data_IF_441285976324
#
_entry.id   IF_441285976324
#
_cell.length_a   1.000
_cell.length_b   1.000
_cell.length_c   1.000
_cell.angle_alpha   90.00
_cell.angle_beta   90.00
_cell.angle_gamma   90.00
#
_symmetry.space_group_name_H-M   'P 1'
#
loop_
_entity.id
_entity.type
_entity.pdbx_description
1 polymer ?
#
# COMPACT_ATOMS: atom_id res chain seq x y z
N UNK A 1 -5.21 -11.95 -24.24
CA UNK A 1 -3.73 -11.78 -23.53
C UNK A 1 -3.86 -11.84 -22.29
N UNK A 2 -3.82 -12.80 -21.14
CA UNK A 2 -3.87 -11.64 -20.16
C UNK A 2 -2.21 -11.06 -19.71
N UNK A 3 -2.54 -10.01 -19.07
CA UNK A 3 -1.23 -9.37 -18.21
C UNK A 3 -0.76 -10.00 -17.27
N UNK A 4 0.26 -11.00 -16.99
CA UNK A 4 0.49 -11.01 -15.55
C UNK A 4 0.99 -10.30 -14.76
N UNK A 5 0.56 -9.84 -14.18
CA UNK A 5 0.45 -8.82 -12.89
C UNK A 5 -0.36 -9.25 -11.66
N UNK A 6 0.61 -8.34 -10.74
CA UNK A 6 -0.33 -8.20 -9.20
C UNK A 6 -0.79 -7.14 -9.10
N UNK A 7 -1.74 -7.01 -8.65
CA UNK A 7 -2.91 -5.56 -8.17
C UNK A 7 -3.08 -5.84 -6.49
N UNK A 8 -3.22 -4.36 -6.04
CA UNK A 8 -3.41 -4.16 -4.81
C UNK A 8 -4.85 -3.15 -4.98
N UNK A 9 -5.74 -3.66 -4.26
CA UNK A 9 -7.15 -3.49 -4.02
C UNK A 9 -7.18 -2.71 -2.72
N UNK A 10 -7.79 -0.93 -3.20
CA UNK A 10 -8.33 -0.30 -1.72
C UNK A 10 -9.73 0.05 -2.05
N UNK A 11 -10.84 -0.78 -1.22
CA UNK A 11 -12.20 -0.76 -1.49
C UNK A 11 -11.93 -1.82 -3.11
N UNK A 12 -13.08 -0.60 -3.90
CA UNK A 12 -13.16 -1.06 -5.25
C UNK A 12 -12.27 -0.51 -6.18
N UNK A 13 -10.88 0.63 -5.66
CA UNK A 13 -10.33 0.94 -6.90
C UNK A 13 -8.83 0.25 -6.73
N UNK A 14 -8.00 -0.03 -7.88
CA UNK A 14 -6.65 -0.82 -7.63
C UNK A 14 -5.66 0.93 -7.64
N UNK A 15 -4.99 0.32 -6.23
CA UNK A 15 -4.19 1.68 -5.56
C UNK A 15 -2.34 1.46 -6.27
N UNK A 16 -2.04 0.45 -6.56
CA UNK A 16 -1.10 -0.31 -6.52
C UNK A 16 -1.30 -1.49 -7.79
N UNK A 17 0.20 -1.60 -8.88
CA UNK A 17 0.29 -2.38 -9.79
C UNK A 17 1.77 -2.47 -10.29
N UNK A 18 2.52 -4.25 -9.88
CA UNK A 18 3.44 -4.74 -9.83
C UNK A 18 4.19 -4.28 -11.53
N UNK A 19 3.13 -3.72 -12.52
CA UNK A 19 3.49 -4.06 -13.84
C UNK A 19 3.61 -5.72 -14.49
N UNK A 20 3.99 -6.02 -15.45
CA UNK A 20 4.02 -6.98 -16.30
C UNK A 20 5.61 -7.71 -15.90
N UNK A 21 5.04 -8.92 -15.64
CA UNK A 21 5.98 -10.01 -15.42
C UNK A 21 6.61 -10.23 -16.85
N UNK A 22 8.02 -10.05 -17.19
CA UNK A 22 9.02 -10.40 -18.05
C UNK A 22 9.30 -11.70 -18.10
N UNK A 23 9.34 -12.40 -17.35
CA UNK A 23 9.70 -14.07 -16.87
C UNK A 23 11.07 -13.58 -16.14
N UNK A 24 11.27 -12.78 -15.66
CA UNK A 24 12.40 -12.04 -14.08
C UNK A 24 12.17 -11.46 -13.05
N UNK A 25 11.54 -10.43 -13.67
CA UNK A 25 10.75 -9.37 -12.69
C UNK A 25 9.45 -8.82 -13.09
N UNK A 26 9.32 -8.00 -12.30
CA UNK A 26 7.68 -7.06 -12.69
C UNK A 26 8.55 -5.73 -12.95
N UNK A 27 8.04 -5.04 -14.33
CA UNK A 27 8.46 -3.97 -15.02
C UNK A 27 8.08 -2.56 -13.92
N UNK A 28 7.33 -2.30 -13.02
CA UNK A 28 7.23 -1.55 -12.75
C UNK A 28 7.67 -1.65 -11.13
N UNK A 29 8.19 -2.36 -10.79
CA UNK A 29 8.74 -3.20 -9.16
C UNK A 29 10.03 -4.04 -9.57
N UNK A 30 11.15 -4.11 -10.03
CA UNK A 30 11.70 -4.91 -10.78
C UNK A 30 12.80 -5.26 -8.95
N UNK A 31 12.54 -4.42 -8.03
CA UNK A 31 13.31 -4.43 -6.66
C UNK A 31 13.13 -5.72 -5.67
N UNK A 32 11.56 -5.95 -6.14
CA UNK A 32 11.04 -6.91 -5.16
C UNK A 32 11.49 -8.66 -5.96
N UNK A 33 11.94 -8.36 -6.81
CA UNK A 33 12.47 -9.60 -7.84
C UNK A 33 14.03 -9.39 -7.59
N UNK A 34 14.76 -9.00 -6.83
CA UNK A 34 15.93 -8.34 -7.26
C UNK A 34 16.94 -9.52 -6.91
N UNK A 35 16.53 -10.13 -5.85
CA UNK A 35 17.55 -11.34 -5.32
C UNK A 35 17.33 -12.57 -5.76
N UNK A 36 17.55 -12.63 -7.04
CA UNK A 36 17.57 -14.03 -7.88
C UNK A 36 18.25 -15.01 -7.02
N UNK A 37 19.57 -14.45 -6.35
CA UNK A 37 20.56 -15.37 -6.36
C UNK A 37 20.03 -16.72 -4.89
N UNK A 38 19.53 -15.73 -4.14
CA UNK A 38 18.90 -16.44 -2.68
C UNK A 38 17.33 -17.30 -3.20
N UNK A 39 16.78 -16.48 -3.98
CA UNK A 39 15.25 -17.06 -4.59
C UNK A 39 15.04 -17.42 -5.98
N UNK A 40 14.40 -18.60 -5.68
CA UNK A 40 13.54 -18.58 -7.07
C UNK A 40 12.33 -17.60 -7.45
N UNK A 41 12.71 -16.65 -8.24
CA UNK A 41 11.00 -16.60 -8.49
C UNK A 41 10.36 -17.03 -10.11
N UNK A 42 9.00 -17.00 -10.13
CA UNK A 42 8.31 -17.92 -11.02
C UNK A 42 6.75 -17.14 -10.94
N UNK A 43 6.18 -16.83 -12.09
CA UNK A 43 4.71 -16.76 -12.31
C UNK A 43 3.82 -17.79 -12.64
N UNK A 44 3.42 -18.25 -12.05
CA UNK A 44 2.58 -19.86 -13.16
C UNK A 44 1.17 -19.28 -13.05
N UNK A 45 1.12 -19.68 -14.49
CA UNK A 45 0.01 -19.34 -15.55
C UNK A 45 -0.78 -20.48 -16.23
N UNK A 46 -1.65 -21.11 -15.74
CA UNK A 46 -1.95 -21.95 -16.18
C UNK A 46 -3.43 -22.20 -16.75
N UNK A 47 -4.54 -23.09 -17.02
CA UNK A 47 -5.91 -22.89 -16.78
C UNK A 47 -6.35 -23.01 -16.01
N UNK A 48 -6.18 -23.54 -14.47
CA UNK A 48 -6.69 -23.76 -13.73
C UNK A 48 -6.13 -22.61 -12.61
N UNK A 49 -4.58 -22.45 -12.65
CA UNK A 49 -4.56 -21.52 -11.48
C UNK A 49 -3.26 -20.39 -12.25
N UNK A 50 -3.29 -19.36 -11.37
CA UNK A 50 -2.43 -17.89 -11.76
C UNK A 50 -2.07 -17.52 -10.52
N UNK A 51 -0.50 -17.20 -10.21
CA UNK A 51 -0.17 -16.93 -8.88
C UNK A 51 1.24 -16.56 -9.20
N UNK A 52 1.82 -16.04 -8.46
CA UNK A 52 3.14 -15.61 -8.39
C UNK A 52 3.55 -16.20 -7.17
N UNK A 53 4.56 -17.12 -7.07
CA UNK A 53 5.45 -17.56 -5.93
C UNK A 53 7.37 -17.60 -6.26
N UNK A 54 7.62 -17.62 -4.81
CA UNK A 54 8.77 -17.53 -4.64
C UNK A 54 9.71 -19.10 -3.49
N UNK A 55 10.92 -19.58 -3.77
CA UNK A 55 11.55 -20.55 -3.39
C UNK A 55 12.47 -19.87 -2.54
N UNK A 56 13.19 -20.52 -2.08
CA UNK A 56 14.67 -20.64 -1.59
C UNK A 56 15.24 -21.59 -2.64
N UNK A 57 16.96 -20.94 -2.96
CA UNK A 57 17.54 -21.98 -3.72
C UNK A 57 18.39 -22.92 -3.05
N UNK A 58 18.87 -22.49 -1.84
CA UNK A 58 19.28 -23.56 -0.59
C UNK A 58 18.83 -23.41 0.56
N UNK A 59 18.47 -24.74 1.00
CA UNK A 59 17.69 -24.61 2.59
C UNK A 59 18.47 -23.49 3.64
N UNK A 60 19.63 -23.25 3.68
CA UNK A 60 20.67 -22.50 4.47
C UNK A 60 20.16 -21.42 4.07
N UNK A 61 19.29 -20.59 3.59
CA UNK A 61 18.89 -19.32 3.19
C UNK A 61 18.18 -18.75 3.88
N UNK A 62 17.86 -17.83 4.61
CA UNK A 62 17.04 -17.33 5.16
C UNK A 62 15.61 -16.69 4.33
N UNK A 63 14.67 -16.95 5.59
CA UNK A 63 13.60 -16.80 4.56
C UNK A 63 12.97 -15.07 4.10
N UNK A 64 11.85 -15.05 3.33
CA UNK A 64 11.40 -13.82 3.19
C UNK A 64 10.20 -13.79 3.27
N UNK A 65 9.29 -12.37 3.50
CA UNK A 65 7.58 -12.21 3.55
C UNK A 65 7.42 -11.05 2.96
N UNK A 66 6.45 -11.37 2.20
CA UNK A 66 5.99 -10.48 1.46
C UNK A 66 4.32 -10.14 1.91
N UNK A 67 4.46 -8.84 2.92
CA UNK A 67 3.02 -8.29 3.68
C UNK A 67 2.67 -6.67 2.80
N UNK A 68 1.29 -6.98 2.94
CA UNK A 68 0.16 -6.02 2.80
C UNK A 68 0.32 -5.79 4.36
N UNK A 69 0.06 -4.46 4.70
CA UNK A 69 0.26 -3.89 6.26
C UNK A 69 -1.29 -3.37 6.49
N UNK A 70 -1.63 -3.28 7.60
CA UNK A 70 -3.45 -2.41 7.76
C UNK A 70 -3.46 -1.09 7.43
N UNK A 71 -1.94 -0.60 6.84
CA UNK A 71 -2.21 0.92 6.49
C UNK A 71 -2.43 0.89 4.79
N UNK A 72 -2.09 -0.24 4.50
CA UNK A 72 -2.56 -0.91 2.64
C UNK A 72 -0.58 -0.73 1.97
N UNK A 73 0.27 -0.47 3.08
CA UNK A 73 1.67 -0.64 2.43
C UNK A 73 2.29 -2.25 2.20
N UNK A 74 2.68 -2.28 0.98
CA UNK A 74 3.89 -3.27 0.26
C UNK A 74 4.82 -3.34 0.81
N UNK A 75 5.38 -4.28 1.64
CA UNK A 75 6.34 -4.37 2.67
C UNK A 75 7.03 -5.84 2.23
N UNK A 76 8.42 -6.00 1.84
CA UNK A 76 9.19 -7.18 1.70
C UNK A 76 10.14 -7.21 2.92
N UNK A 77 10.01 -8.28 3.69
CA UNK A 77 10.83 -8.43 5.20
C UNK A 77 11.70 -9.76 4.51
N UNK A 78 13.03 -9.51 4.83
CA UNK A 78 14.11 -10.61 4.51
C UNK A 78 14.64 -10.83 6.38
N UNK A 79 15.04 -11.70 6.75
CA UNK A 79 15.89 -12.40 7.25
C UNK A 79 17.39 -12.35 7.11
N UNK A 80 17.88 -12.02 8.39
CA UNK A 80 19.47 -11.86 8.32
C UNK A 80 20.55 -13.69 8.24
N UNK A 81 19.43 -14.08 9.30
CA UNK A 81 19.77 -15.75 9.67
C UNK A 81 17.93 -16.47 9.83
N UNK A 82 18.57 -17.77 10.61
CA UNK A 82 16.99 -18.19 10.87
C UNK A 82 17.11 -17.65 12.49
N UNK A 83 17.65 -17.08 13.22
CA UNK A 83 17.39 -16.65 14.09
C UNK A 83 16.85 -14.76 14.61
N UNK A 84 15.69 -14.77 13.61
CA UNK A 84 14.62 -14.31 14.06
C UNK A 84 14.69 -12.42 13.86
N UNK A 85 16.17 -12.00 13.06
CA UNK A 85 16.52 -10.93 13.21
C UNK A 85 15.77 -10.49 11.66
N UNK A 86 14.36 -9.91 11.18
CA UNK A 86 14.11 -9.80 10.53
C UNK A 86 14.63 -8.02 10.08
N UNK A 87 14.80 -7.53 8.68
CA UNK A 87 14.82 -6.80 8.65
C UNK A 87 13.93 -5.97 7.18
N UNK A 88 13.69 -4.73 6.85
CA UNK A 88 12.81 -4.04 5.89
C UNK A 88 13.22 -4.33 4.93
N UNK A 89 13.52 -4.98 3.84
CA UNK A 89 14.78 -4.76 2.54
C UNK A 89 13.58 -4.23 1.25
N UNK A 90 12.48 -3.79 1.38
CA UNK A 90 11.42 -2.80 0.38
C UNK A 90 10.47 -2.38 0.75
N UNK A 91 9.85 -1.09 0.62
CA UNK A 91 9.10 -0.94 1.02
C UNK A 91 8.04 -0.08 -0.27
N UNK A 92 6.75 -0.32 -0.57
CA UNK A 92 5.88 0.31 -1.48
C UNK A 92 5.20 1.42 -0.59
N UNK A 93 5.05 2.19 -0.34
CA UNK A 93 4.19 3.34 -0.18
C UNK A 93 3.49 3.98 -1.11
N UNK A 94 2.01 3.84 -1.27
CA UNK A 94 1.25 4.39 -1.77
C UNK A 94 0.39 5.53 -1.06
N UNK A 95 0.73 6.71 -0.30
CA UNK A 95 -0.23 7.21 0.40
C UNK A 95 -1.49 8.07 -0.56
N UNK A 96 -2.68 8.17 -0.11
CA UNK A 96 -3.56 8.65 -0.62
C UNK A 96 -3.73 10.33 -1.08
N UNK A 97 -2.48 11.04 -0.46
CA UNK A 97 -2.20 12.39 -0.42
C UNK A 97 -0.31 12.17 -0.92
N UNK A 98 -0.03 12.33 -2.06
CA UNK A 98 1.35 12.67 -2.12
C UNK A 98 1.87 14.00 -1.80
N UNK A 99 2.57 14.58 -0.89
CA UNK A 99 3.14 15.78 -0.77
C UNK A 99 3.85 16.04 -2.45
N UNK A 100 3.67 17.24 -2.76
CA UNK A 100 4.45 17.22 -3.96
C UNK A 100 6.03 16.99 -4.12
N UNK A 101 6.44 17.12 -2.88
CA UNK A 101 7.96 16.79 -2.98
C UNK A 101 8.08 14.83 -2.35
N UNK A 102 7.13 14.16 -2.60
CA UNK A 102 7.13 12.82 -2.29
C UNK A 102 8.18 12.48 -3.76
N UNK A 103 9.55 11.70 -3.14
CA UNK A 103 10.31 11.05 -4.75
C UNK A 103 10.12 10.44 -5.98
N UNK A 104 9.59 10.94 -7.19
CA UNK A 104 9.24 10.41 -8.11
C UNK A 104 9.61 8.89 -8.73
N UNK A 105 10.23 8.23 -7.90
CA UNK A 105 10.72 6.83 -7.69
C UNK A 105 9.64 6.21 -7.04
N UNK A 106 9.47 6.71 -5.87
CA UNK A 106 8.19 5.97 -5.41
C UNK A 106 6.64 6.34 -6.36
N UNK A 107 6.56 7.15 -6.61
CA UNK A 107 5.24 7.80 -7.41
C UNK A 107 5.17 6.98 -8.81
N UNK A 108 6.00 6.37 -9.24
CA UNK A 108 6.10 5.30 -10.26
C UNK A 108 5.17 4.04 -10.36
N UNK A 109 5.25 3.63 -8.99
CA UNK A 109 5.09 2.05 -8.37
C UNK A 109 3.17 2.13 -8.48
N UNK A 110 2.59 3.21 -7.87
CA UNK A 110 1.36 3.35 -7.59
C UNK A 110 0.75 4.11 -8.62
N UNK A 111 -0.50 3.85 -8.55
CA UNK A 111 -1.87 4.51 -9.43
C UNK A 111 -1.85 5.54 -8.90
N UNK A 112 -1.66 6.50 -10.11
CA UNK A 112 -1.94 7.77 -9.62
C UNK A 112 -3.63 8.28 -9.64
N UNK A 113 -4.02 9.10 -8.46
CA UNK A 113 -5.59 9.53 -7.82
C UNK A 113 -5.52 10.97 -8.56
N UNK A 114 -6.68 10.98 -9.12
CA UNK A 114 -7.30 12.89 -9.53
C UNK A 114 -6.86 13.53 -8.25
N UNK A 115 -6.16 14.72 -8.01
CA UNK A 115 -6.51 15.62 -7.28
C UNK A 115 -7.67 16.67 -7.03
N UNK A 116 -8.36 16.52 -6.24
CA UNK A 116 -10.10 17.24 -5.86
C UNK A 116 -9.03 18.90 -6.39
N UNK A 117 -9.68 19.76 -7.27
CA UNK A 117 -9.03 21.17 -7.58
C UNK A 117 -8.91 21.94 -6.09
N UNK A 118 -9.81 21.91 -5.29
CA UNK A 118 -9.62 22.60 -4.09
C UNK A 118 -8.25 21.92 -2.99
N UNK A 119 -7.42 21.23 -3.42
CA UNK A 119 -6.45 20.76 -2.78
C UNK A 119 -5.33 21.19 -3.77
N UNK A 120 -4.26 21.74 -2.64
CA UNK A 120 -3.25 22.28 -3.41
C UNK A 120 -2.21 22.44 -2.13
N UNK A 121 -1.30 20.80 -2.42
CA UNK A 121 -0.24 20.97 -1.82
C UNK A 121 -0.44 20.76 -0.14
N UNK A 122 -1.97 20.66 -0.29
CA UNK A 122 -2.13 20.46 1.67
C UNK A 122 -1.46 18.78 2.38
N UNK A 123 -2.08 18.76 3.42
CA UNK A 123 -1.07 17.41 4.27
C UNK A 123 -1.84 17.27 5.54
N UNK A 124 -2.16 16.24 5.41
CA UNK A 124 -2.38 15.94 6.99
C UNK A 124 -1.49 15.27 8.02
N UNK A 125 -1.55 15.75 8.76
CA UNK A 125 -0.32 15.40 10.18
C UNK A 125 -1.13 14.78 11.17
N UNK A 126 -0.34 13.82 11.81
CA UNK A 126 -1.28 12.77 12.74
C UNK A 126 -0.96 14.12 14.12
N UNK A 127 -1.97 14.27 15.14
CA UNK A 127 -2.14 14.85 16.49
C UNK A 127 -2.70 14.49 17.20
N UNK A 128 -2.27 14.22 18.60
CA UNK A 128 -2.98 13.66 19.63
C UNK A 128 -4.26 15.19 20.61
N UNK A 129 -5.36 15.04 20.07
CA UNK A 129 -6.57 15.79 21.01
C UNK A 129 -7.67 15.44 20.56
N UNK A 130 -8.67 16.69 20.73
CA UNK A 130 -10.28 16.31 19.97
C UNK A 130 -10.24 16.99 18.84
N UNK A 131 -11.56 16.74 18.05
CA UNK A 131 -11.65 17.29 17.05
C UNK A 131 -12.60 17.92 17.26
N UNK A 132 -12.22 19.54 17.71
CA UNK A 132 -13.41 20.95 18.30
C UNK A 132 -12.96 22.04 17.70
N UNK A 133 -13.84 22.63 16.73
CA UNK A 133 -14.03 23.66 15.44
C UNK A 133 -15.12 23.80 15.00
N UNK A 134 -15.06 24.94 14.69
CA UNK A 134 -16.19 25.23 14.18
C UNK A 134 -16.66 24.81 12.58
N UNK A 135 -17.49 24.02 12.86
CA UNK A 135 -17.91 22.78 11.49
C UNK A 135 -19.10 21.92 11.35
N UNK A 136 -19.18 21.23 10.96
CA UNK A 136 -20.64 20.33 11.10
C UNK A 136 -20.06 19.22 10.94
N UNK A 137 -19.72 18.28 12.38
CA UNK A 137 -18.78 17.14 11.92
C UNK A 137 -19.46 15.53 11.80
N UNK A 138 -19.43 15.41 10.11
CA UNK A 138 -19.93 13.88 9.38
C UNK A 138 -18.89 12.67 10.47
N UNK A 139 -20.41 11.89 10.52
CA UNK A 139 -19.86 10.68 10.95
C UNK A 139 -20.46 9.26 10.35
N UNK A 140 -19.34 8.95 10.16
CA UNK A 140 -20.24 7.09 9.21
C UNK A 140 -19.51 6.00 10.02
N UNK A 141 -20.74 5.75 10.46
CA UNK A 141 -20.83 4.06 11.45
C UNK A 141 -20.48 3.10 10.56
N UNK A 142 -19.97 3.14 8.90
CA UNK A 142 -19.45 2.02 8.74
C UNK A 142 -18.75 1.65 9.16
N UNK A 143 -18.22 0.30 9.76
CA UNK A 143 -17.10 -0.37 10.10
C UNK A 143 -16.63 -1.31 9.42
N UNK A 144 -16.54 -1.29 8.27
CA UNK A 144 -15.84 -1.61 6.87
C UNK A 144 -14.62 -0.46 6.48
N UNK A 145 -14.95 0.75 7.06
CA UNK A 145 -13.94 1.66 6.79
C UNK A 145 -13.16 1.95 8.11
N UNK A 146 -11.41 1.99 7.70
CA UNK A 146 -10.45 2.43 8.51
C UNK A 146 -9.91 3.69 7.86
N UNK A 147 -8.96 4.26 9.01
CA UNK A 147 -8.37 5.43 8.88
C UNK A 147 -7.92 5.58 7.41
N UNK A 148 -7.43 5.24 7.07
CA UNK A 148 -6.91 5.53 5.46
C UNK A 148 -8.59 5.61 4.13
N UNK A 149 -9.58 5.25 4.51
CA UNK A 149 -10.78 5.66 4.09
C UNK A 149 -11.24 6.85 4.61
N UNK A 150 -11.14 6.96 5.41
CA UNK A 150 -11.56 8.37 6.27
C UNK A 150 -10.83 9.59 5.46
N UNK A 151 -9.25 9.28 5.35
CA UNK A 151 -8.24 10.06 4.53
C UNK A 151 -8.64 10.16 3.23
N UNK A 152 -9.17 9.36 2.20
CA UNK A 152 -9.41 9.49 1.03
C UNK A 152 -10.81 9.91 1.37
N UNK A 153 -11.81 10.23 2.28
CA UNK A 153 -13.21 10.68 2.26
C UNK A 153 -12.91 12.19 2.42
N UNK A 154 -12.27 12.81 3.64
CA UNK A 154 -11.67 13.76 3.57
C UNK A 154 -11.28 14.86 2.82
N UNK A 155 -10.11 14.03 1.92
CA UNK A 155 -9.45 14.76 0.72
C UNK A 155 -10.50 15.18 0.14
N UNK A 156 -11.33 13.89 -0.41
CA UNK A 156 -11.99 14.15 -1.34
C UNK A 156 -13.71 15.44 -1.16
N UNK A 157 -12.97 15.70 -0.16
CA UNK A 157 -14.43 16.79 0.50
C UNK A 157 -13.79 18.26 0.85
N UNK A 158 -13.85 19.16 0.09
CA UNK A 158 -13.30 20.26 0.40
C UNK A 158 -13.27 21.33 1.67
N UNK A 159 -14.50 21.18 2.07
CA UNK A 159 -14.78 22.05 3.68
C UNK A 159 -14.21 20.41 4.59
N UNK A 160 -13.29 19.37 4.51
CA UNK A 160 -12.88 19.00 5.60
C UNK A 160 -11.78 19.19 5.87
N UNK A 161 -11.33 19.42 7.34
CA UNK A 161 -10.13 19.45 7.96
C UNK A 161 -9.47 18.69 8.28
N UNK A 162 -10.24 17.67 9.33
CA UNK A 162 -9.42 16.96 9.93
C UNK A 162 -9.96 15.62 9.59
N UNK A 163 -10.06 14.23 10.73
CA UNK A 163 -10.69 13.03 10.13
C UNK A 163 -10.00 11.86 11.37
N UNK A 164 -10.77 11.03 12.25
CA UNK A 164 -10.15 9.96 12.57
C UNK A 164 -11.27 8.88 12.44
N UNK A 165 -10.84 7.64 13.28
CA UNK A 165 -11.78 6.24 13.41
C UNK A 165 -12.98 7.05 14.13
N UNK A 166 -14.30 6.48 14.28
CA UNK A 166 -14.78 6.60 14.83
C UNK A 166 -15.25 5.89 16.22
N UNK A 167 -14.48 4.67 16.05
CA UNK A 167 -14.84 3.48 17.11
C UNK A 167 -13.44 3.25 17.23
N UNK A 168 -13.31 3.22 18.47
CA UNK A 168 -12.06 2.49 19.99
C UNK A 168 -11.74 1.89 19.02
N UNK A 169 -11.99 0.49 18.16
CA UNK A 169 -11.31 -0.92 17.22
C UNK A 169 -10.76 -0.46 15.45
N UNK A 170 -11.07 1.14 15.53
CA UNK A 170 -9.73 1.65 14.92
C UNK A 170 -10.97 0.98 13.02
N UNK A 171 -12.55 2.16 13.34
CA UNK A 171 -13.55 1.71 12.29
C UNK A 171 -13.95 2.46 12.00
N UNK A 172 -15.31 3.06 11.03
CA UNK A 172 -15.53 4.25 11.09
C UNK A 172 -15.05 5.26 11.25
N UNK A 173 -16.13 6.40 10.68
CA UNK A 173 -15.05 7.70 10.12
C UNK A 173 -16.10 8.98 10.68
N UNK A 174 -14.95 9.75 11.22
CA UNK A 174 -15.44 11.20 12.01
C UNK A 174 -14.69 11.80 11.13
N UNK A 175 -15.13 13.10 10.46
CA UNK A 175 -14.95 14.14 9.46
C UNK A 175 -15.33 15.06 9.81
#
# INVERSE_FOLDING_TARGET
>A
MGTNKLLAWRQRDVYWKSGVWDGRSFKSVPELTSDNVTYNFSYVWSEDERYFTFSLKQNSSPSSSWVLDSEGNIRQYKFYNWNDYKYDSFNILCPTHLPYNYSRENKKRCVEKKVPECRRGELFYSKQGYMDGPGSCYTSLDTSLRLRDCADMCWSNCSCLAYKTYFAEETGCQL
#
